data_IF_155862290338
#
_entry.id   IF_155862290338
#
_cell.length_a   1.000
_cell.length_b   1.000
_cell.length_c   1.000
_cell.angle_alpha   90.00
_cell.angle_beta   90.00
_cell.angle_gamma   90.00
#
_symmetry.space_group_name_H-M   'P 1'
#
loop_
_entity.id
_entity.type
_entity.pdbx_description
1 polymer ?
#
# COMPACT_ATOMS: atom_id res chain seq x y z
N UNK A 1 -11.00 43.60 -43.64
CA UNK A 1 -10.80 42.39 -43.47
C UNK A 1 -10.07 42.87 -41.74
N UNK A 2 -10.86 42.52 -40.68
CA UNK A 2 -10.56 41.75 -39.03
C UNK A 2 -9.51 40.35 -39.05
N UNK A 3 -8.22 40.52 -39.05
CA UNK A 3 -7.59 38.80 -39.06
C UNK A 3 -7.81 38.95 -37.96
N UNK A 4 -8.64 37.95 -37.17
CA UNK A 4 -8.68 37.30 -36.21
C UNK A 4 -7.02 36.58 -35.96
N UNK A 5 -6.57 36.96 -35.25
CA UNK A 5 -5.33 36.38 -34.49
C UNK A 5 -5.29 35.80 -33.24
N UNK A 6 -5.69 33.97 -33.61
CA UNK A 6 -5.72 32.75 -32.88
C UNK A 6 -4.51 32.95 -31.79
N UNK A 7 -4.26 33.57 -31.07
CA UNK A 7 -3.63 33.75 -29.76
C UNK A 7 -3.42 31.79 -29.94
N UNK A 8 -2.65 31.41 -30.16
CA UNK A 8 -1.78 29.65 -29.99
C UNK A 8 -1.74 30.41 -28.37
N UNK A 9 -2.44 29.94 -27.51
CA UNK A 9 -2.45 29.48 -25.98
C UNK A 9 -0.93 28.71 -25.69
N UNK A 10 0.17 28.66 -25.55
CA UNK A 10 1.17 28.38 -25.43
C UNK A 10 0.65 26.61 -24.21
N UNK A 11 0.00 25.62 -24.83
CA UNK A 11 -0.31 24.24 -23.98
C UNK A 11 1.06 24.01 -23.55
N UNK A 12 1.79 24.46 -22.77
CA UNK A 12 2.31 24.66 -21.48
C UNK A 12 2.82 23.01 -21.19
N UNK A 13 2.86 22.27 -21.94
CA UNK A 13 3.68 20.93 -21.95
C UNK A 13 3.97 20.09 -20.87
N UNK A 14 3.07 18.99 -19.92
CA UNK A 14 3.54 18.58 -18.63
C UNK A 14 4.43 17.23 -18.96
N UNK A 15 5.52 17.80 -18.64
CA UNK A 15 6.61 16.69 -18.47
C UNK A 15 6.17 15.59 -17.45
N UNK A 16 6.81 14.61 -17.75
CA UNK A 16 6.34 13.41 -16.87
C UNK A 16 7.81 12.96 -16.26
N UNK A 17 8.78 12.98 -15.31
CA UNK A 17 10.21 12.64 -15.29
C UNK A 17 10.22 12.34 -13.75
N UNK A 18 11.45 11.20 -13.32
CA UNK A 18 11.49 10.72 -12.29
C UNK A 18 11.70 12.22 -11.40
N UNK A 19 10.81 11.74 -9.91
CA UNK A 19 11.01 12.60 -8.70
C UNK A 19 12.36 12.63 -8.34
N UNK A 20 12.64 14.12 -7.39
CA UNK A 20 13.82 14.09 -7.01
C UNK A 20 14.27 13.82 -5.37
N UNK A 21 14.99 14.04 -4.85
CA UNK A 21 14.55 14.31 -2.99
C UNK A 21 13.64 15.36 -2.87
N UNK A 22 14.08 16.92 -3.47
CA UNK A 22 13.86 18.06 -3.38
C UNK A 22 11.94 18.29 -3.46
N UNK A 23 11.62 16.91 -4.37
CA UNK A 23 10.03 17.07 -4.55
C UNK A 23 9.37 16.17 -3.54
N UNK A 24 10.27 15.78 -2.86
CA UNK A 24 9.60 14.88 -1.37
C UNK A 24 8.21 15.44 -0.71
N UNK A 25 8.49 16.59 -0.12
CA UNK A 25 7.46 17.83 0.61
C UNK A 25 6.89 17.81 -0.46
N UNK A 26 6.41 18.30 -1.93
CA UNK A 26 5.60 18.63 -2.50
C UNK A 26 4.85 17.25 -2.95
N UNK A 27 5.26 15.94 -3.12
CA UNK A 27 4.80 14.38 -3.24
C UNK A 27 3.97 14.42 -1.98
N UNK A 28 4.07 14.66 -0.77
CA UNK A 28 3.68 14.84 0.95
C UNK A 28 2.42 15.70 0.85
N UNK A 29 2.76 16.54 0.10
CA UNK A 29 1.31 17.41 -0.27
C UNK A 29 0.27 17.35 -0.83
N UNK A 30 0.84 16.65 -1.93
CA UNK A 30 -0.49 15.43 -2.85
C UNK A 30 -0.82 14.80 -2.12
N UNK A 31 -0.30 13.85 -1.36
CA UNK A 31 -1.29 12.63 -0.84
C UNK A 31 -2.07 13.16 0.42
N UNK A 32 -1.35 14.65 1.24
CA UNK A 32 -2.54 14.73 2.43
C UNK A 32 -3.59 15.50 1.21
N UNK A 33 -3.61 15.83 0.50
CA UNK A 33 -4.72 16.84 -0.41
C UNK A 33 -6.18 15.58 -0.29
N UNK A 34 -5.20 14.11 -0.69
CA UNK A 34 -6.46 13.09 -0.63
C UNK A 34 -6.60 12.69 0.57
N UNK A 35 -6.16 13.11 1.96
CA UNK A 35 -6.44 12.36 3.24
C UNK A 35 -5.76 10.60 3.22
N UNK A 36 -4.51 10.76 2.30
CA UNK A 36 -4.27 9.21 2.20
C UNK A 36 -2.98 8.92 3.50
N UNK A 37 -2.71 9.65 4.18
CA UNK A 37 -2.05 9.76 5.53
C UNK A 37 -0.57 9.37 5.34
N UNK A 38 -0.42 9.24 4.12
CA UNK A 38 1.53 9.11 4.05
C UNK A 38 2.17 9.85 4.68
N UNK A 39 2.89 9.91 5.88
CA UNK A 39 3.73 10.32 6.23
C UNK A 39 5.16 10.99 5.49
N UNK A 40 6.11 11.88 6.25
CA UNK A 40 7.62 11.98 5.62
C UNK A 40 8.53 10.73 5.24
N UNK A 41 8.57 9.76 6.21
CA UNK A 41 9.03 8.83 6.07
C UNK A 41 8.15 7.73 4.99
N UNK A 42 7.09 7.50 5.09
CA UNK A 42 6.77 7.01 3.82
C UNK A 42 7.05 7.17 2.62
N UNK A 43 7.07 8.50 2.37
CA UNK A 43 7.61 9.21 1.10
C UNK A 43 8.88 8.87 0.88
N UNK A 44 10.06 8.77 1.72
CA UNK A 44 11.48 8.19 2.04
C UNK A 44 11.33 6.82 1.42
N UNK A 45 10.70 6.09 2.34
CA UNK A 45 10.44 4.87 1.65
C UNK A 45 10.30 4.22 0.11
N UNK A 46 9.13 4.80 -0.25
CA UNK A 46 8.76 5.11 -1.63
C UNK A 46 10.07 5.67 -2.37
N UNK A 47 10.33 6.61 -2.18
CA UNK A 47 11.46 7.20 -3.13
C UNK A 47 12.63 6.26 -3.25
N UNK A 48 13.08 5.94 -2.29
CA UNK A 48 14.05 4.71 -2.12
C UNK A 48 13.66 3.15 -2.95
N UNK A 49 12.87 2.33 -2.44
CA UNK A 49 12.33 1.58 -2.51
C UNK A 49 11.12 1.34 -4.11
N UNK A 50 10.74 2.19 -4.91
CA UNK A 50 10.17 2.40 -6.01
C UNK A 50 11.19 3.30 -7.14
N UNK A 51 10.74 2.93 -8.34
CA UNK A 51 10.76 4.55 -9.55
C UNK A 51 9.29 5.45 -9.23
N UNK A 52 10.21 6.32 -8.53
CA UNK A 52 8.85 7.39 -8.04
C UNK A 52 9.01 8.38 -9.43
N UNK A 53 8.23 8.87 -9.96
CA UNK A 53 7.73 9.86 -11.28
C UNK A 53 7.14 10.87 -11.24
N UNK A 54 7.14 11.90 -11.26
CA UNK A 54 6.56 13.47 -11.10
C UNK A 54 5.90 14.03 -12.60
N UNK A 55 5.05 14.41 -12.53
CA UNK A 55 4.34 15.23 -13.10
C UNK A 55 4.46 16.70 -13.54
N UNK A 56 4.98 17.69 -14.29
CA UNK A 56 5.51 18.56 -14.07
C UNK A 56 4.51 19.80 -14.72
N UNK A 57 4.64 20.61 -14.35
CA UNK A 57 4.09 22.01 -15.40
C UNK A 57 4.45 23.33 -14.71
N UNK A 58 5.47 24.22 -15.59
CA UNK A 58 6.12 25.15 -14.91
C UNK A 58 6.99 24.98 -14.00
N UNK A 59 7.58 23.92 -14.06
CA UNK A 59 8.88 22.79 -12.88
C UNK A 59 8.25 22.76 -11.87
N UNK A 60 6.49 22.80 -11.40
CA UNK A 60 6.19 22.90 -10.65
C UNK A 60 5.09 21.11 -10.54
N UNK A 61 5.60 20.73 -9.52
CA UNK A 61 5.39 19.31 -9.18
C UNK A 61 3.52 19.36 -9.35
N UNK A 62 2.62 18.53 -10.19
CA UNK A 62 1.92 18.71 -10.14
C UNK A 62 0.56 17.22 -10.28
N UNK A 63 1.64 16.22 -9.70
CA UNK A 63 1.29 14.89 -10.11
C UNK A 63 2.56 14.31 -9.74
N UNK A 64 1.96 13.00 -9.04
CA UNK A 64 2.82 11.78 -8.76
C UNK A 64 2.51 10.19 -9.27
N UNK A 65 3.30 9.33 -9.05
CA UNK A 65 2.85 8.15 -9.24
C UNK A 65 4.45 7.03 -8.59
N UNK A 66 4.62 5.69 -8.20
CA UNK A 66 5.36 5.23 -7.78
C UNK A 66 5.09 3.93 -9.00
N UNK A 67 6.37 3.33 -9.36
CA UNK A 67 6.24 2.26 -9.93
C UNK A 67 7.65 1.20 -8.55
N UNK A 68 6.43 0.03 -8.74
CA UNK A 68 7.59 -1.22 -8.15
C UNK A 68 8.13 -2.19 -8.78
N UNK A 69 9.27 -2.57 -8.98
CA UNK A 69 9.83 -3.69 -9.66
C UNK A 69 9.81 -4.68 -8.50
N UNK A 70 9.17 -6.11 -8.38
CA UNK A 70 9.08 -7.11 -7.96
C UNK A 70 9.74 -8.35 -8.64
N UNK A 71 10.21 -7.70 -9.81
CA UNK A 71 10.87 -9.07 -11.00
C UNK A 71 9.70 -9.52 -11.93
N UNK A 72 9.01 -10.45 -11.71
CA UNK A 72 7.45 -11.17 -12.44
C UNK A 72 6.47 -10.17 -12.41
N UNK A 73 6.36 -9.42 -10.91
CA UNK A 73 5.04 -8.32 -10.68
C UNK A 73 5.76 -6.91 -10.93
N UNK A 74 5.09 -6.25 -11.37
CA UNK A 74 5.29 -4.69 -11.17
C UNK A 74 3.78 -4.30 -10.69
N UNK A 75 4.22 -3.08 -9.80
CA UNK A 75 3.17 -2.40 -9.38
C UNK A 75 3.36 -0.64 -9.33
N UNK A 76 1.48 -0.56 -9.47
CA UNK A 76 1.93 1.07 -9.70
C UNK A 76 0.89 1.56 -8.53
N UNK A 77 1.26 2.35 -7.93
CA UNK A 77 1.00 3.10 -6.38
C UNK A 77 1.18 4.72 -6.51
N UNK A 78 0.08 5.49 -5.74
CA UNK A 78 0.21 6.58 -5.51
C UNK A 78 0.08 7.44 -6.59
N UNK A 79 -1.23 7.53 -7.58
CA UNK A 79 -1.55 8.13 -8.91
C UNK A 79 -2.62 8.62 -8.21
N UNK A 80 -1.25 10.17 -8.03
CA UNK A 80 -2.49 11.48 -7.62
C UNK A 80 -2.16 12.80 -8.60
N UNK A 81 -3.05 13.51 -9.02
CA UNK A 81 -2.92 14.59 -9.46
C UNK A 81 -3.43 15.53 -9.05
N UNK A 82 -2.79 17.01 -8.65
CA UNK A 82 -3.84 17.80 -7.90
C UNK A 82 -4.49 18.20 -8.81
N UNK A 83 -5.89 18.92 -7.68
CA UNK A 83 -7.02 19.19 -8.29
C UNK A 83 -7.50 19.71 -9.66
N UNK A 84 -6.10 21.13 -9.42
CA UNK A 84 -5.86 22.01 -10.51
C UNK A 84 -6.10 21.52 -11.99
N UNK A 85 -5.42 20.60 -11.81
CA UNK A 85 -5.16 19.92 -13.08
C UNK A 85 -5.20 18.54 -13.34
N UNK A 86 -6.27 18.14 -12.85
CA UNK A 86 -6.99 16.91 -13.35
C UNK A 86 -8.03 16.82 -14.31
N UNK A 87 -8.71 16.34 -14.88
CA UNK A 87 -8.85 16.01 -16.24
C UNK A 87 -8.42 16.46 -17.83
N UNK A 88 -7.13 16.88 -17.34
CA UNK A 88 -5.71 17.19 -18.69
C UNK A 88 -5.23 15.92 -18.87
N UNK A 89 -5.76 15.11 -18.64
CA UNK A 89 -4.83 13.41 -19.02
C UNK A 89 -3.41 12.95 -18.38
N UNK A 90 -3.52 14.29 -17.11
CA UNK A 90 -1.86 14.15 -16.26
C UNK A 90 -1.73 12.65 -16.20
N UNK A 91 -2.58 11.90 -14.91
CA UNK A 91 -2.84 11.21 -14.87
C UNK A 91 -2.79 10.02 -15.88
N UNK A 92 -3.16 9.48 -16.89
CA UNK A 92 -2.75 8.95 -18.29
C UNK A 92 -1.63 8.93 -18.59
N UNK A 93 -0.73 9.77 -18.45
CA UNK A 93 0.48 10.05 -18.34
C UNK A 93 1.56 9.25 -17.93
N UNK A 94 1.48 9.62 -16.10
CA UNK A 94 1.61 8.92 -15.55
C UNK A 94 1.82 7.72 -15.61
N UNK A 95 0.87 7.04 -15.27
CA UNK A 95 0.35 5.48 -15.77
C UNK A 95 0.85 4.94 -16.59
N UNK A 96 1.17 5.80 -17.96
CA UNK A 96 1.72 5.45 -18.95
C UNK A 96 3.19 4.97 -18.59
N UNK A 97 4.18 6.09 -18.08
CA UNK A 97 5.27 5.99 -18.41
C UNK A 97 6.07 4.62 -16.95
N UNK A 98 4.65 5.15 -15.90
CA UNK A 98 4.81 3.94 -15.16
C UNK A 98 5.48 2.22 -15.58
N UNK A 99 4.26 2.43 -16.34
CA UNK A 99 3.75 1.01 -16.97
C UNK A 99 5.49 0.84 -17.91
N UNK A 100 5.62 1.55 -18.58
CA UNK A 100 7.47 1.44 -19.29
C UNK A 100 8.14 1.55 -18.26
N UNK A 101 8.31 1.62 -17.09
CA UNK A 101 9.24 1.51 -16.31
C UNK A 101 9.33 -0.29 -15.57
N UNK A 102 7.84 -0.56 -16.25
CA UNK A 102 7.72 -2.28 -15.42
C UNK A 102 7.67 -2.89 -16.25
N UNK A 103 8.23 -2.62 -18.03
CA UNK A 103 7.93 -3.49 -19.14
C UNK A 103 8.67 -4.92 -18.91
N UNK A 104 9.89 -4.95 -18.05
CA UNK A 104 10.45 -6.40 -17.69
C UNK A 104 9.12 -7.24 -16.84
N UNK A 105 8.64 -6.56 -16.69
CA UNK A 105 7.76 -7.54 -15.47
C UNK A 105 6.53 -8.30 -16.54
N UNK A 106 6.02 -9.23 -15.99
CA UNK A 106 5.65 -10.07 -16.92
C UNK A 106 3.64 -9.24 -16.45
N UNK A 107 3.60 -9.09 -15.22
CA UNK A 107 2.42 -8.41 -15.22
C UNK A 107 2.46 -7.15 -14.31
N UNK A 108 1.85 -5.80 -14.67
CA UNK A 108 1.46 -4.82 -13.77
C UNK A 108 0.05 -4.67 -13.14
N UNK A 109 0.46 -4.66 -11.67
CA UNK A 109 -1.12 -4.57 -10.83
C UNK A 109 -1.43 -2.80 -10.06
N UNK A 110 -2.57 -2.57 -10.14
CA UNK A 110 -2.49 -0.97 -9.60
C UNK A 110 -3.84 -1.65 -8.10
N UNK A 111 -3.53 -1.06 -7.53
CA UNK A 111 -4.76 -1.31 -6.55
C UNK A 111 -5.42 0.38 -6.77
N UNK A 112 -6.81 0.42 -6.68
CA UNK A 112 -7.40 1.53 -6.42
C UNK A 112 -9.11 1.43 -5.90
N UNK A 113 -9.47 2.62 -5.69
CA UNK A 113 -10.43 2.70 -5.00
C UNK A 113 -11.56 2.39 -6.35
N UNK A 114 -12.88 2.41 -6.01
CA UNK A 114 -13.89 1.68 -6.93
C UNK A 114 -14.08 2.72 -8.20
N UNK A 115 -14.34 3.62 -7.70
CA UNK A 115 -14.39 5.14 -8.73
C UNK A 115 -13.65 5.32 -10.12
N UNK A 116 -12.21 4.90 -9.46
CA UNK A 116 -11.13 5.22 -10.83
C UNK A 116 -11.34 3.72 -11.77
N UNK A 117 -11.60 3.25 -11.41
CA UNK A 117 -11.91 1.83 -12.22
C UNK A 117 -12.21 1.65 -13.46
N UNK A 118 -13.08 2.67 -14.10
CA UNK A 118 -12.96 3.57 -15.61
C UNK A 118 -12.09 3.75 -16.18
N UNK A 119 -11.02 4.39 -15.26
CA UNK A 119 -9.94 5.40 -15.59
C UNK A 119 -9.04 4.24 -16.09
N UNK A 120 -8.63 3.11 -15.30
CA UNK A 120 -7.72 2.00 -15.18
C UNK A 120 -7.70 1.36 -16.52
N UNK A 121 -9.10 0.88 -16.89
CA UNK A 121 -9.80 0.50 -18.10
C UNK A 121 -9.32 0.82 -19.09
N UNK A 122 -9.70 2.29 -19.28
CA UNK A 122 -8.94 2.70 -20.32
C UNK A 122 -7.08 2.75 -21.17
N UNK A 123 -6.76 2.75 -19.44
CA UNK A 123 -5.29 2.39 -19.71
C UNK A 123 -4.81 0.68 -20.09
N UNK A 124 -6.03 -0.37 -20.16
CA UNK A 124 -5.77 -1.71 -20.58
C UNK A 124 -5.59 -2.57 -18.96
N UNK A 125 -5.99 -1.95 -18.21
CA UNK A 125 -5.75 -2.78 -16.56
C UNK A 125 -7.41 -3.81 -16.92
N UNK A 126 -7.24 -4.70 -16.34
CA UNK A 126 -8.46 -5.38 -16.05
C UNK A 126 -8.98 -5.71 -14.42
N UNK A 127 -9.93 -5.55 -14.33
CA UNK A 127 -10.28 -6.05 -12.39
C UNK A 127 -9.64 -7.19 -12.31
N UNK A 128 -9.20 -7.92 -11.56
CA UNK A 128 -8.75 -9.05 -11.18
C UNK A 128 -9.30 -9.44 -9.85
N UNK A 129 -10.16 -8.68 -8.48
CA UNK A 129 -10.42 -8.63 -7.25
C UNK A 129 -10.86 -7.28 -6.30
N UNK A 130 -11.27 -7.44 -5.72
CA UNK A 130 -11.79 -6.87 -4.19
C UNK A 130 -11.17 -6.50 -3.71
N UNK A 131 -10.85 -5.64 -2.70
CA UNK A 131 -10.76 -5.65 -1.45
C UNK A 131 -11.31 -4.89 -0.45
N UNK A 132 -11.92 -4.83 0.77
CA UNK A 132 -12.88 -3.79 1.66
C UNK A 132 -11.56 -3.76 2.45
N UNK A 133 -11.42 -2.13 2.72
CA UNK A 133 -10.73 -0.76 3.46
C UNK A 133 -11.73 -1.80 5.25
N UNK A 134 -10.70 -2.56 6.29
CA UNK A 134 -11.23 -2.13 7.51
C UNK A 134 -10.59 -1.58 8.23
N UNK A 135 -11.46 -0.37 8.88
CA UNK A 135 -10.57 0.78 9.81
C UNK A 135 -10.87 0.27 11.58
N UNK A 136 -10.15 0.53 12.48
CA UNK A 136 -10.14 0.50 13.86
C UNK A 136 -9.86 2.18 14.24
N UNK A 137 -10.55 2.99 14.47
CA UNK A 137 -10.51 4.09 14.70
C UNK A 137 -9.94 4.41 15.92
N UNK A 138 -9.13 5.62 16.26
CA UNK A 138 -8.15 6.06 17.14
C UNK A 138 -8.62 6.42 18.34
N UNK A 139 -10.67 7.15 17.95
CA UNK A 139 -11.34 7.46 18.68
C UNK A 139 -12.14 6.48 19.29
N UNK A 140 -12.43 5.49 18.42
CA UNK A 140 -13.99 4.55 18.79
C UNK A 140 -12.99 3.17 19.83
N UNK A 141 -11.97 3.33 20.01
CA UNK A 141 -11.08 2.87 20.85
C UNK A 141 -11.41 1.25 21.31
N UNK A 142 -12.21 0.76 21.47
CA UNK A 142 -12.16 -0.98 21.76
C UNK A 142 -11.34 -2.06 20.46
N UNK A 143 -10.67 -2.34 20.29
CA UNK A 143 -9.92 -3.70 19.92
C UNK A 143 -10.58 -4.87 20.99
N UNK A 144 -11.14 -5.65 20.33
CA UNK A 144 -12.20 -6.23 21.58
C UNK A 144 -11.20 -7.68 21.83
N UNK A 145 -10.25 -7.83 22.56
CA UNK A 145 -9.90 -9.10 22.82
C UNK A 145 -10.08 -10.38 22.27
N UNK A 146 -10.05 -11.04 21.87
CA UNK A 146 -10.76 -12.61 21.39
C UNK A 146 -9.81 -13.75 21.84
N UNK A 147 -10.41 -14.56 22.46
CA UNK A 147 -9.63 -15.80 23.28
C UNK A 147 -9.30 -16.80 21.73
N UNK A 148 -7.73 -16.78 22.08
CA UNK A 148 -6.96 -17.62 21.14
C UNK A 148 -6.73 -19.11 22.17
N UNK A 149 -6.68 -20.01 21.09
CA UNK A 149 -6.40 -21.07 21.40
C UNK A 149 -5.13 -21.37 22.10
N UNK A 150 -3.83 -20.85 21.66
CA UNK A 150 -2.89 -20.44 22.33
C UNK A 150 -1.79 -19.59 22.16
N UNK A 151 -1.17 -18.76 22.75
CA UNK A 151 -0.42 -17.95 22.15
C UNK A 151 1.44 -18.69 22.39
N UNK A 152 1.44 -19.70 22.85
CA UNK A 152 2.81 -20.38 22.45
C UNK A 152 3.53 -20.46 21.41
N UNK A 153 2.87 -20.92 20.23
CA UNK A 153 3.26 -20.23 18.84
C UNK A 153 3.25 -19.31 17.85
N UNK A 154 3.44 -18.06 18.97
CA UNK A 154 3.51 -16.79 18.45
C UNK A 154 4.84 -15.93 18.89
N UNK A 155 5.28 -16.40 17.93
CA UNK A 155 6.93 -15.41 18.16
C UNK A 155 7.37 -14.34 17.21
N UNK A 156 8.05 -13.63 17.52
CA UNK A 156 8.72 -12.48 17.06
C UNK A 156 9.14 -13.01 15.73
N UNK A 157 9.33 -12.07 14.73
CA UNK A 157 9.16 -12.09 13.10
C UNK A 157 11.02 -12.11 12.81
N UNK A 158 11.58 -11.57 13.72
CA UNK A 158 13.21 -11.29 13.51
C UNK A 158 14.32 -12.39 13.54
N UNK A 159 13.75 -13.40 14.22
CA UNK A 159 14.78 -14.87 14.09
C UNK A 159 13.78 -15.73 12.59
N UNK A 160 12.93 -15.31 11.68
CA UNK A 160 11.80 -15.84 10.78
C UNK A 160 12.35 -15.35 9.49
N UNK A 161 13.46 -14.57 9.16
CA UNK A 161 13.44 -13.67 8.18
C UNK A 161 13.03 -14.64 6.61
N UNK A 162 13.99 -15.53 6.71
CA UNK A 162 14.55 -16.09 5.29
C UNK A 162 12.56 -17.18 5.15
N UNK A 163 12.52 -17.54 6.22
CA UNK A 163 11.64 -17.94 5.84
C UNK A 163 9.82 -17.15 5.95
N UNK A 164 9.90 -16.22 6.57
CA UNK A 164 8.82 -15.15 5.64
C UNK A 164 8.62 -14.97 4.22
N UNK A 165 10.35 -14.22 4.04
CA UNK A 165 10.56 -14.06 2.56
C UNK A 165 10.00 -14.81 1.65
N UNK A 166 10.56 -15.89 1.85
CA UNK A 166 9.89 -17.73 1.07
C UNK A 166 8.41 -17.35 0.99
N UNK A 167 7.95 -17.20 2.18
CA UNK A 167 6.59 -17.77 2.31
C UNK A 167 5.99 -16.37 1.63
N UNK A 168 6.25 -14.95 1.49
CA UNK A 168 5.57 -14.00 0.87
C UNK A 168 6.07 -14.07 -0.58
N UNK A 169 6.94 -14.42 -1.26
CA UNK A 169 7.72 -14.55 -2.53
C UNK A 169 6.36 -15.19 -2.74
N UNK A 170 6.37 -16.62 -2.70
CA UNK A 170 5.38 -17.44 -3.10
C UNK A 170 3.92 -17.11 -3.15
N UNK A 171 3.13 -16.55 -1.96
CA UNK A 171 1.97 -15.69 -2.34
C UNK A 171 1.39 -14.64 -3.10
N UNK A 172 2.53 -13.61 -2.64
CA UNK A 172 2.72 -12.25 -3.56
C UNK A 172 2.82 -12.48 -5.13
N UNK A 173 3.59 -13.46 -5.48
CA UNK A 173 4.24 -13.90 -6.86
C UNK A 173 5.15 -12.75 -7.51
N UNK A 174 5.90 -11.95 -6.59
CA UNK A 174 6.74 -11.35 -7.08
C UNK A 174 7.67 -11.10 -5.44
N UNK A 175 8.92 -10.34 -5.79
CA UNK A 175 10.00 -10.29 -4.71
C UNK A 175 10.26 -9.09 -4.37
N UNK A 176 9.28 -8.57 -3.21
CA UNK A 176 9.04 -7.11 -2.09
C UNK A 176 9.98 -7.71 -0.80
N UNK A 177 11.00 -8.45 -0.67
CA UNK A 177 11.60 -8.71 0.12
C UNK A 177 12.07 -7.41 0.77
N UNK A 178 12.46 -6.93 0.23
CA UNK A 178 13.53 -5.42 0.80
C UNK A 178 12.25 -4.47 1.46
N UNK A 179 11.21 -4.44 0.93
CA UNK A 179 10.04 -3.46 1.56
C UNK A 179 9.15 -4.66 2.98
N UNK A 180 9.74 -5.99 2.81
CA UNK A 180 9.22 -6.51 4.17
C UNK A 180 10.41 -6.19 5.32
N UNK A 181 11.66 -6.19 4.84
CA UNK A 181 12.87 -6.53 5.60
C UNK A 181 12.41 -5.36 6.04
N UNK A 182 12.09 -3.73 5.25
CA UNK A 182 11.71 -2.87 6.44
C UNK A 182 10.87 -2.68 6.95
N UNK A 183 9.73 -3.02 6.79
CA UNK A 183 8.77 -3.04 8.06
C UNK A 183 8.86 -3.45 8.92
N UNK A 184 9.42 -5.23 9.35
CA UNK A 184 10.17 -5.92 10.11
C UNK A 184 11.22 -4.92 11.32
N UNK A 185 11.94 -4.24 10.19
CA UNK A 185 13.15 -3.14 10.73
C UNK A 185 12.39 -1.88 11.64
N UNK A 186 11.56 -1.51 11.17
CA UNK A 186 10.57 -0.27 11.86
C UNK A 186 10.13 -0.39 12.86
N UNK A 187 9.15 -1.61 12.62
CA UNK A 187 7.88 -1.97 13.97
C UNK A 187 7.95 -3.34 14.11
N UNK A 188 9.50 -3.78 14.98
CA UNK A 188 9.90 -5.33 15.03
C UNK A 188 8.83 -5.96 16.50
N UNK A 189 8.08 -4.78 17.17
CA UNK A 189 7.13 -5.44 17.98
C UNK A 189 6.03 -5.41 17.44
N UNK A 190 5.42 -5.05 16.69
CA UNK A 190 4.19 -5.34 15.54
C UNK A 190 4.67 -6.52 14.49
N UNK A 191 5.49 -7.48 14.02
CA UNK A 191 5.42 -8.55 13.37
C UNK A 191 6.04 -9.76 14.27
N UNK A 192 5.35 -10.60 13.68
CA UNK A 192 5.30 -11.68 14.62
C UNK A 192 5.04 -13.04 13.31
N UNK A 193 5.56 -14.32 13.90
CA UNK A 193 5.09 -15.51 13.03
C UNK A 193 4.19 -16.52 13.92
N UNK A 194 3.44 -17.13 13.05
CA UNK A 194 2.71 -18.75 13.61
C UNK A 194 3.82 -19.81 12.84
N UNK A 195 3.87 -20.19 14.45
CA UNK A 195 4.62 -21.67 14.18
C UNK A 195 3.71 -22.67 13.96
N UNK A 196 4.14 -23.78 13.47
CA UNK A 196 2.98 -25.55 13.72
C UNK A 196 3.56 -25.98 15.02
N UNK A 197 3.07 -27.31 15.08
CA UNK A 197 3.84 -28.14 16.23
C UNK A 197 5.50 -28.85 16.27
N UNK A 198 5.67 -28.80 14.97
CA UNK A 198 6.90 -28.71 14.75
C UNK A 198 8.39 -27.68 14.38
N UNK A 199 7.40 -26.32 15.19
CA UNK A 199 8.39 -25.20 15.06
C UNK A 199 8.49 -24.60 13.38
N UNK A 200 7.27 -25.19 12.67
CA UNK A 200 7.76 -24.46 10.90
C UNK A 200 6.83 -23.72 10.75
N UNK A 201 7.43 -22.56 10.31
CA UNK A 201 6.53 -20.79 10.14
C UNK A 201 5.05 -21.43 8.93
N UNK A 202 3.74 -21.07 9.63
CA UNK A 202 2.64 -21.42 9.29
C UNK A 202 1.98 -19.91 8.70
N UNK A 203 2.51 -18.94 9.06
CA UNK A 203 2.08 -17.73 8.69
C UNK A 203 3.44 -16.38 9.41
N UNK A 204 2.61 -14.85 8.55
CA UNK A 204 3.19 -13.86 9.48
C UNK A 204 2.62 -13.13 9.24
N UNK A 205 2.88 -11.92 10.04
CA UNK A 205 2.15 -10.52 10.03
C UNK A 205 2.92 -9.66 10.27
N UNK A 206 3.19 -8.52 9.33
CA UNK A 206 3.58 -7.24 9.83
C UNK A 206 3.14 -6.44 9.83
N UNK A 207 3.68 -4.90 9.99
CA UNK A 207 3.08 -3.76 9.98
C UNK A 207 3.75 -2.57 9.13
N UNK A 208 2.98 -1.47 8.92
CA UNK A 208 3.62 -0.34 8.56
C UNK A 208 3.28 0.77 8.81
N UNK A 209 4.27 2.35 9.11
CA UNK A 209 3.19 3.48 9.82
C UNK A 209 3.55 3.99 10.20
N UNK A 210 4.02 5.05 11.24
CA UNK A 210 4.57 6.00 11.85
C UNK A 210 3.22 7.01 12.43
N UNK A 211 3.55 7.22 13.59
CA UNK A 211 3.08 8.45 14.33
C UNK A 211 1.74 8.26 14.83
N UNK A 212 0.26 8.08 14.07
CA UNK A 212 -1.19 7.84 14.63
C UNK A 212 -1.63 7.26 13.64
N UNK A 213 -0.95 6.59 12.47
CA UNK A 213 -1.31 5.98 11.53
C UNK A 213 -1.07 4.56 10.90
N UNK A 214 -1.31 3.63 10.97
CA UNK A 214 -1.03 1.95 11.12
C UNK A 214 -1.51 1.59 10.01
N UNK A 215 -1.22 0.28 9.57
CA UNK A 215 -1.66 -0.35 8.20
C UNK A 215 -0.99 -2.19 8.26
N UNK A 216 -1.98 -2.85 9.16
CA UNK A 216 -1.69 -4.39 9.13
C UNK A 216 -1.44 -4.80 7.35
N UNK A 217 -0.44 -5.20 7.73
CA UNK A 217 -0.12 -6.17 6.35
C UNK A 217 1.34 -5.91 5.26
N UNK A 218 1.82 -7.01 4.71
CA UNK A 218 1.01 -7.80 5.09
C UNK A 218 0.74 -9.16 5.53
N UNK A 219 -0.17 -9.84 5.64
CA UNK A 219 -0.16 -10.57 7.12
C UNK A 219 -1.14 -12.26 5.51
N UNK A 220 -0.27 -13.20 6.02
CA UNK A 220 0.08 -14.11 5.55
C UNK A 220 -0.17 -15.16 6.26
N UNK A 221 -1.05 -16.38 5.92
CA UNK A 221 -1.83 -17.31 6.54
C UNK A 221 -1.72 -18.58 5.34
N UNK A 222 -0.76 -19.83 5.79
CA UNK A 222 -0.95 -20.99 5.41
C UNK A 222 -1.49 -21.74 5.57
N UNK A 223 -2.49 -22.83 4.50
CA UNK A 223 -3.07 -23.77 5.19
C UNK A 223 -3.07 -24.74 6.38
N UNK A 224 -3.35 -24.86 7.35
CA UNK A 224 -3.35 -25.48 8.66
C UNK A 224 -2.70 -25.15 10.20
N UNK A 225 -2.51 -23.19 9.63
CA UNK A 225 -2.35 -22.25 10.61
C UNK A 225 -3.32 -22.03 11.66
N UNK A 226 -2.98 -22.59 12.74
CA UNK A 226 -3.98 -22.50 14.08
C UNK A 226 -4.20 -20.78 14.81
N UNK A 227 -2.69 -20.92 14.69
CA UNK A 227 -2.97 -19.33 15.84
C UNK A 227 -3.12 -17.98 14.80
N UNK A 228 -3.14 -17.98 13.21
CA UNK A 228 -3.71 -16.96 12.89
C UNK A 228 -4.21 -15.55 13.23
N UNK A 229 -5.31 -15.72 14.43
CA UNK A 229 -6.11 -14.80 15.23
C UNK A 229 -5.20 -13.96 15.90
N UNK A 230 -4.69 -15.00 16.65
CA UNK A 230 -3.50 -14.60 17.86
C UNK A 230 -2.70 -13.26 17.35
N UNK A 231 -1.98 -14.02 16.00
CA UNK A 231 -0.79 -12.99 15.22
C UNK A 231 -1.38 -11.57 14.86
N UNK A 232 -2.83 -11.26 14.73
CA UNK A 232 -3.63 -9.88 14.56
C UNK A 232 -3.76 -9.37 15.80
N UNK A 233 -3.89 -9.78 17.20
CA UNK A 233 -3.93 -9.95 17.94
C UNK A 233 -2.97 -8.87 18.48
N UNK A 234 -1.86 -9.79 18.65
CA UNK A 234 -0.47 -9.44 18.96
C UNK A 234 -0.02 -8.76 18.78
N UNK A 235 -0.16 -7.85 17.05
CA UNK A 235 0.10 -6.89 16.52
C UNK A 235 -0.21 -5.67 16.78
N UNK A 236 -1.91 -5.74 16.77
CA UNK A 236 -2.46 -4.88 17.00
C UNK A 236 -2.23 -4.44 18.44
N UNK A 237 -2.33 -5.21 19.21
CA UNK A 237 -1.68 -4.49 20.95
C UNK A 237 -0.30 -4.12 20.78
N UNK A 238 0.53 -4.31 20.26
CA UNK A 238 1.45 -4.04 20.14
C UNK A 238 1.62 -2.60 19.78
N UNK A 239 0.99 -1.74 18.79
CA UNK A 239 0.55 -0.57 18.03
C UNK A 239 0.41 0.43 19.07
N UNK A 240 1.01 1.50 19.33
CA UNK A 240 0.50 3.08 20.37
C UNK A 240 -0.71 3.14 20.55
N UNK A 241 -1.38 3.01 21.43
CA UNK A 241 -2.95 3.85 21.75
C UNK A 241 -2.64 4.67 21.03
N UNK A 242 -4.67 4.82 20.96
CA UNK A 242 -5.08 6.15 20.16
C UNK A 242 -4.27 6.28 18.72
N UNK A 243 -3.98 4.98 18.30
CA UNK A 243 -3.30 5.04 16.33
C UNK A 243 -4.95 4.15 15.88
N UNK A 244 -5.13 5.41 14.35
CA UNK A 244 -5.73 4.76 13.56
C UNK A 244 -4.97 3.36 12.55
N UNK A 245 -6.04 2.56 12.72
CA UNK A 245 -5.37 1.16 12.36
C UNK A 245 -5.91 0.29 11.22
N UNK A 246 -5.66 0.68 10.05
CA UNK A 246 -6.25 -0.10 8.26
C UNK A 246 -5.63 -1.70 8.44
N UNK A 247 -6.73 -1.97 7.52
CA UNK A 247 -6.39 -3.35 7.10
C UNK A 247 -7.18 -3.39 5.82
N UNK A 248 -6.32 -4.16 4.84
CA UNK A 248 -7.13 -4.17 3.85
C UNK A 248 -7.65 -5.47 3.28
N UNK A 249 -8.41 -6.50 3.35
CA UNK A 249 -9.05 -7.78 2.98
C UNK A 249 -9.26 -7.93 2.18
N UNK A 250 -9.10 -8.70 1.41
CA UNK A 250 -9.40 -9.17 -0.43
C UNK A 250 -10.76 -10.18 -0.50
N UNK A 251 -11.62 -9.44 -1.11
CA UNK A 251 -13.00 -9.85 -1.11
C UNK A 251 -12.84 -11.85 -1.85
N UNK A 252 -13.54 -13.00 -1.59
CA UNK A 252 -14.26 -12.75 -0.90
C UNK A 252 -13.54 -13.62 0.45
N UNK A 253 -13.79 -12.55 1.51
CA UNK A 253 -12.74 -13.72 2.57
C UNK A 253 -13.81 -13.11 4.29
N UNK A 254 -14.78 -13.91 4.03
CA UNK A 254 -15.85 -14.10 5.08
C UNK A 254 -15.41 -13.86 6.67
N UNK A 255 -14.71 -14.96 6.94
CA UNK A 255 -13.71 -15.54 7.92
C UNK A 255 -12.87 -14.01 8.47
N UNK A 256 -12.15 -13.21 8.01
CA UNK A 256 -11.88 -12.23 8.19
C UNK A 256 -12.43 -11.33 8.83
N UNK A 257 -13.31 -11.02 7.77
CA UNK A 257 -14.23 -10.02 7.48
C UNK A 257 -15.28 -9.70 8.75
N UNK A 258 -15.50 -11.06 9.01
CA UNK A 258 -16.89 -11.42 10.31
C UNK A 258 -15.77 -11.04 11.67
N UNK A 259 -14.17 -11.89 11.53
CA UNK A 259 -13.43 -11.46 13.19
C UNK A 259 -13.36 -10.09 13.22
N UNK A 260 -12.81 -9.26 11.59
CA UNK A 260 -12.44 -7.54 12.07
C UNK A 260 -13.81 -7.13 12.90
N UNK A 261 -14.93 -7.16 11.92
CA UNK A 261 -16.38 -6.38 13.07
C UNK A 261 -16.40 -7.01 14.02
N UNK A 262 -16.05 -8.04 14.74
CA UNK A 262 -16.30 -8.73 15.92
C UNK A 262 -15.46 -7.52 17.07
N UNK A 263 -14.60 -7.57 16.47
CA UNK A 263 -13.24 -6.64 17.54
C UNK A 263 -13.21 -5.17 17.20
N UNK A 264 -14.49 -4.74 16.47
CA UNK A 264 -14.23 -2.91 16.72
C UNK A 264 -13.86 -2.60 15.31
N UNK A 265 -13.16 -3.15 14.10
CA UNK A 265 -13.10 -2.56 12.89
C UNK A 265 -14.51 -2.32 11.85
N UNK A 266 -14.57 -1.25 11.34
CA UNK A 266 -15.40 -0.87 10.53
C UNK A 266 -14.71 -1.06 9.25
N UNK A 267 -15.68 -1.33 8.48
CA UNK A 267 -15.46 -1.55 6.56
C UNK A 267 -15.65 -0.02 6.24
N UNK A 268 -14.99 0.64 5.76
CA UNK A 268 -14.51 1.94 5.39
C UNK A 268 -15.39 1.76 3.80
N UNK A 269 -16.53 1.96 3.29
CA UNK A 269 -17.54 2.11 2.72
C UNK A 269 -17.37 3.26 1.28
#
# INVERSE_FOLDING_TARGET
LLGNKIVMRDIQMVEVRNLSESDLDDAKYLTDSEDWGNSKSDWIRLFNMSIPLGAYHDDKLVGVTTAFDFGSLGMIGNVIVSDKFRGKDIGSKLVIEAKKRLESCDSVRVHSNMNSTRFYKKLGFTPEGMSTLFRLDAELKEFQPFAIDSDDNIVPAEGFLDEILEIDKRQFGGDRSELIKDFIRNLPQCAFVALDENQVVKGFIVVKGDENWYEVGPWVVEPGCKNWRGMLQKSVFAIPPKSTVDIFVPAPNHRITSLLDSVGYNADS
#
